data_IF_070700384781
#
_entry.id   IF_070700384781
#
_cell.length_a   1.000
_cell.length_b   1.000
_cell.length_c   1.000
_cell.angle_alpha   90.00
_cell.angle_beta   90.00
_cell.angle_gamma   90.00
#
_symmetry.space_group_name_H-M   'P 1'
#
loop_
_entity.id
_entity.type
_entity.pdbx_description
1 polymer ?
#
# COMPACT_ATOMS: atom_id res chain seq x y z
N UNK A 1 -4.68 19.51 13.95
CA UNK A 1 -4.52 17.98 15.18
C UNK A 1 -5.33 18.18 16.11
N UNK A 2 -6.17 17.19 16.00
CA UNK A 2 -7.80 16.84 17.10
C UNK A 2 -6.90 15.47 17.37
N UNK A 3 -6.51 15.39 18.03
CA UNK A 3 -6.57 14.10 19.27
C UNK A 3 -7.79 13.87 20.17
N UNK A 4 -8.97 13.16 19.77
CA UNK A 4 -9.65 12.75 19.90
C UNK A 4 -9.69 11.39 21.56
N UNK A 5 -10.13 12.11 22.74
CA UNK A 5 -9.76 11.25 24.03
C UNK A 5 -9.99 9.86 23.95
N UNK A 6 -8.88 8.82 23.70
CA UNK A 6 -8.60 7.84 24.20
C UNK A 6 -9.01 7.73 25.65
N UNK A 7 -9.72 6.90 26.01
CA UNK A 7 -10.00 6.31 27.37
C UNK A 7 -8.11 6.46 28.45
N UNK A 8 -7.50 7.04 28.69
CA UNK A 8 -6.24 7.08 29.14
C UNK A 8 -5.49 5.71 29.99
N UNK A 9 -7.05 5.58 30.70
CA UNK A 9 -6.84 4.69 32.02
C UNK A 9 -7.03 3.12 31.25
N UNK A 10 -8.10 3.17 30.56
CA UNK A 10 -7.58 1.20 29.73
C UNK A 10 -6.78 1.25 28.78
N UNK A 11 -6.09 2.15 28.40
CA UNK A 11 -4.63 2.12 27.50
C UNK A 11 -3.98 1.82 28.40
N UNK A 12 -3.67 2.70 29.74
CA UNK A 12 -2.48 3.13 30.41
C UNK A 12 -2.19 1.50 31.13
N UNK A 13 -3.32 0.91 31.68
CA UNK A 13 -3.43 -0.61 32.32
C UNK A 13 -3.09 -1.95 31.27
N UNK A 14 -3.57 -1.81 30.21
CA UNK A 14 -3.24 -2.47 28.82
C UNK A 14 -1.75 -2.38 28.55
N UNK A 15 -1.08 -1.29 28.54
CA UNK A 15 0.40 -1.16 28.46
C UNK A 15 0.88 -1.16 29.47
N UNK A 16 0.91 -1.04 30.84
CA UNK A 16 1.87 -1.54 32.02
C UNK A 16 1.69 -3.26 31.90
N UNK A 17 0.44 -3.68 31.46
CA UNK A 17 0.38 -5.48 31.57
C UNK A 17 1.36 -5.97 30.32
N UNK A 18 0.98 -5.46 29.44
CA UNK A 18 2.34 -5.79 28.27
C UNK A 18 4.20 -5.35 28.52
N UNK A 19 4.68 -4.34 29.15
CA UNK A 19 5.72 -3.96 29.50
C UNK A 19 6.15 -4.84 30.68
N UNK A 20 5.07 -5.47 31.76
CA UNK A 20 5.60 -6.74 32.63
C UNK A 20 6.05 -7.51 31.94
N UNK A 21 5.26 -7.98 30.79
CA UNK A 21 5.83 -9.19 30.21
C UNK A 21 6.71 -9.12 29.49
N UNK A 22 6.77 -8.35 28.66
CA UNK A 22 8.29 -8.00 28.09
C UNK A 22 9.72 -7.90 29.19
N UNK A 23 9.15 -7.16 30.50
CA UNK A 23 10.56 -7.33 31.19
C UNK A 23 10.67 -8.59 31.82
N UNK A 24 9.70 -9.89 31.75
CA UNK A 24 10.09 -10.66 32.76
C UNK A 24 10.56 -12.28 31.38
N UNK A 25 10.17 -11.47 30.47
CA UNK A 25 11.05 -12.17 28.95
C UNK A 25 12.43 -11.88 28.82
N UNK A 26 12.63 -10.62 29.06
CA UNK A 26 14.26 -9.88 29.22
C UNK A 26 15.32 -10.40 30.35
N UNK A 27 14.29 -11.45 31.21
CA UNK A 27 15.18 -11.99 32.65
C UNK A 27 15.84 -12.84 32.30
N UNK A 28 15.20 -14.23 31.30
CA UNK A 28 15.43 -15.63 31.13
C UNK A 28 16.86 -15.58 29.81
N UNK A 29 17.92 -16.01 30.83
CA UNK A 29 19.30 -16.59 29.49
C UNK A 29 18.73 -16.97 28.35
N UNK A 30 18.54 -16.26 27.24
CA UNK A 30 18.49 -16.69 26.28
C UNK A 30 19.56 -17.66 25.10
N UNK A 31 19.58 -18.81 26.01
CA UNK A 31 20.12 -19.70 25.15
C UNK A 31 20.26 -20.29 23.70
N UNK A 32 19.09 -19.72 23.20
CA UNK A 32 19.11 -19.82 21.32
C UNK A 32 17.91 -18.55 21.04
N UNK A 33 19.00 -18.12 19.70
CA UNK A 33 18.41 -16.94 18.80
C UNK A 33 16.81 -17.09 18.55
N UNK A 34 15.84 -17.45 19.83
CA UNK A 34 14.49 -17.29 19.35
C UNK A 34 13.71 -16.68 20.54
N UNK A 35 12.51 -16.00 19.87
CA UNK A 35 12.02 -15.13 20.42
C UNK A 35 10.81 -15.09 20.24
N UNK A 36 9.01 -15.47 20.87
CA UNK A 36 8.30 -15.86 21.21
C UNK A 36 6.96 -14.97 21.31
N UNK A 37 6.43 -13.72 20.73
CA UNK A 37 5.28 -12.88 21.43
C UNK A 37 4.46 -13.88 21.86
N UNK A 38 3.54 -12.98 22.63
CA UNK A 38 2.38 -13.35 23.46
C UNK A 38 1.28 -14.04 22.57
N UNK A 39 0.61 -15.31 22.74
CA UNK A 39 -0.31 -15.62 22.03
C UNK A 39 -1.67 -15.86 22.28
N UNK A 40 -1.83 -14.79 22.96
CA UNK A 40 -3.24 -14.49 23.90
C UNK A 40 -4.06 -14.00 22.77
N UNK A 41 -3.64 -13.56 21.61
CA UNK A 41 -4.88 -12.90 20.42
C UNK A 41 -4.61 -14.22 19.26
N UNK A 42 -5.70 -14.83 19.08
CA UNK A 42 -5.69 -15.49 18.09
C UNK A 42 -5.32 -14.83 16.70
N UNK A 43 -4.80 -15.71 16.14
CA UNK A 43 -4.32 -15.44 14.56
C UNK A 43 -5.51 -15.40 13.74
N UNK A 44 -5.61 -14.40 12.61
CA UNK A 44 -6.80 -14.81 11.74
C UNK A 44 -6.09 -15.18 10.47
N UNK A 45 -6.87 -16.08 9.48
CA UNK A 45 -6.49 -17.04 8.37
C UNK A 45 -6.94 -15.97 7.50
N UNK A 46 -7.65 -14.91 7.54
CA UNK A 46 -8.30 -13.74 6.52
C UNK A 46 -7.28 -13.75 5.55
N UNK A 47 -7.60 -12.75 4.56
CA UNK A 47 -6.37 -11.98 3.54
C UNK A 47 -6.90 -10.86 3.81
N UNK A 48 -5.68 -9.66 3.98
CA UNK A 48 -5.73 -8.52 4.39
C UNK A 48 -7.57 -7.81 3.04
N UNK A 49 -7.81 -8.51 1.93
CA UNK A 49 -9.10 -7.56 1.37
C UNK A 49 -10.22 -8.14 2.23
N UNK A 50 -10.30 -9.59 2.21
CA UNK A 50 -11.96 -10.20 3.27
C UNK A 50 -11.10 -9.50 4.90
N UNK A 51 -10.29 -9.11 5.41
CA UNK A 51 -10.55 -8.72 6.67
C UNK A 51 -11.19 -7.03 6.37
N UNK A 52 -10.62 -6.23 5.32
CA UNK A 52 -11.12 -5.18 4.95
C UNK A 52 -12.33 -5.11 4.94
N UNK A 53 -13.33 -5.78 4.18
CA UNK A 53 -14.41 -5.99 4.16
C UNK A 53 -15.05 -6.12 5.33
N UNK A 54 -14.52 -7.05 6.05
CA UNK A 54 -15.48 -7.22 7.50
C UNK A 54 -15.40 -6.31 8.24
N UNK A 55 -14.31 -5.01 8.23
CA UNK A 55 -14.15 -4.56 8.75
C UNK A 55 -15.05 -3.15 8.77
N UNK A 56 -15.36 -3.01 7.30
CA UNK A 56 -16.57 -2.09 6.63
C UNK A 56 -17.70 -2.74 6.79
N UNK A 57 -17.99 -3.76 7.11
CA UNK A 57 -18.79 -4.87 7.05
C UNK A 57 -19.60 -3.79 8.57
N UNK A 58 -18.98 -3.98 10.05
CA UNK A 58 -18.67 -3.75 11.43
C UNK A 58 -18.83 -2.12 11.41
N UNK A 59 -18.35 -1.19 10.75
CA UNK A 59 -18.05 0.27 10.92
C UNK A 59 -18.54 1.20 9.89
N UNK A 60 -19.69 0.79 9.09
CA UNK A 60 -19.90 1.21 7.60
C UNK A 60 -19.78 2.91 7.56
N UNK A 61 -19.92 3.62 8.49
CA UNK A 61 -20.22 5.13 8.72
C UNK A 61 -19.15 5.77 9.60
N UNK A 62 -18.29 4.87 10.24
CA UNK A 62 -16.89 5.73 10.73
C UNK A 62 -15.93 6.23 9.43
N UNK A 63 -15.13 7.15 10.10
CA UNK A 63 -14.07 7.50 9.61
C UNK A 63 -13.34 6.63 9.37
N UNK A 64 -12.86 6.27 7.83
CA UNK A 64 -11.49 5.44 7.69
C UNK A 64 -10.31 6.15 7.08
N UNK A 65 -10.50 7.00 6.08
CA UNK A 65 -9.17 7.57 5.79
C UNK A 65 -9.44 9.60 5.57
N UNK A 66 -8.58 10.21 5.47
CA UNK A 66 -8.20 11.74 5.61
C UNK A 66 -6.64 12.14 5.25
N UNK A 67 -7.54 12.60 4.19
CA UNK A 67 -6.41 13.25 3.38
C UNK A 67 -5.96 15.01 3.02
N UNK A 68 -5.70 15.72 4.40
CA UNK A 68 -6.30 16.84 4.33
C UNK A 68 -5.51 18.01 3.20
N UNK A 69 -4.53 17.48 2.70
CA UNK A 69 -3.86 18.39 1.56
C UNK A 69 -4.37 17.99 0.43
N UNK A 70 -5.24 16.82 -0.23
CA UNK A 70 -6.28 16.52 -0.99
C UNK A 70 -7.68 17.01 -0.99
N UNK A 71 -8.20 17.24 0.56
CA UNK A 71 -9.77 17.73 0.72
C UNK A 71 -10.18 16.42 1.11
N UNK A 72 -9.74 15.32 1.05
CA UNK A 72 -11.05 14.11 1.14
C UNK A 72 -10.58 13.51 2.84
N UNK A 73 -12.03 13.15 2.40
CA UNK A 73 -12.76 12.43 4.05
C UNK A 73 -13.39 11.49 3.47
N UNK A 74 -13.08 9.67 3.80
CA UNK A 74 -14.01 8.83 3.25
C UNK A 74 -14.59 8.09 4.87
N UNK A 75 -15.65 7.62 4.97
CA UNK A 75 -16.27 6.50 5.45
C UNK A 75 -15.26 5.45 5.13
N UNK A 76 -14.84 4.31 5.72
CA UNK A 76 -15.12 3.11 5.06
C UNK A 76 -15.64 2.63 4.18
N UNK A 77 -17.33 2.59 3.84
CA UNK A 77 -18.17 2.51 2.98
C UNK A 77 -17.72 2.88 1.72
N UNK A 78 -17.66 4.39 1.99
CA UNK A 78 -16.86 5.17 0.56
C UNK A 78 -15.71 4.46 -0.12
N UNK A 79 -14.46 4.52 1.31
CA UNK A 79 -13.46 4.50 1.02
C UNK A 79 -13.33 2.91 0.02
N UNK A 80 -13.86 1.61 0.75
CA UNK A 80 -14.45 0.66 0.55
C UNK A 80 -14.84 0.59 -1.37
N UNK A 81 -16.02 1.63 -1.81
CA UNK A 81 -16.22 1.80 -3.02
C UNK A 81 -15.16 1.86 -4.10
N UNK A 82 -14.61 3.13 -3.28
CA UNK A 82 -13.48 3.40 -4.58
C UNK A 82 -12.29 2.12 -4.93
N UNK A 83 -12.16 1.75 -3.61
CA UNK A 83 -11.18 0.18 -3.84
C UNK A 83 -11.72 -0.54 -4.52
N UNK A 84 -12.88 -0.84 -4.66
CA UNK A 84 -13.30 -1.71 -5.49
C UNK A 84 -13.17 -1.56 -6.76
N UNK A 85 -13.59 -0.25 -7.02
CA UNK A 85 -13.75 0.55 -8.56
C UNK A 85 -12.26 0.67 -9.06
N UNK A 86 -10.70 0.90 -8.19
CA UNK A 86 -9.78 0.56 -8.43
C UNK A 86 -9.25 -1.12 -8.82
N UNK A 87 -9.58 -1.47 -7.78
CA UNK A 87 -9.85 -3.29 -8.49
C UNK A 87 -10.36 -3.72 -9.70
N UNK A 88 -11.50 -3.60 -10.13
CA UNK A 88 -11.97 -3.56 -11.27
C UNK A 88 -11.59 -3.05 -12.43
N UNK A 89 -10.87 -1.72 -12.20
CA UNK A 89 -10.14 -1.22 -13.03
C UNK A 89 -8.89 -1.80 -13.64
N UNK A 90 -8.03 -2.67 -12.82
CA UNK A 90 -6.89 -3.53 -12.48
C UNK A 90 -7.24 -4.61 -13.61
N UNK A 91 -8.45 -5.06 -12.83
CA UNK A 91 -8.85 -6.26 -13.54
C UNK A 91 -9.09 -6.25 -15.04
N UNK A 92 -9.89 -5.09 -14.95
CA UNK A 92 -10.21 -5.06 -16.46
C UNK A 92 -9.02 -4.76 -18.17
N UNK A 93 -7.93 -3.91 -17.20
CA UNK A 93 -6.60 -3.84 -17.99
C UNK A 93 -5.45 -5.14 -18.07
N UNK A 94 -6.37 -6.05 -17.08
CA UNK A 94 -5.40 -7.67 -17.56
C UNK A 94 -4.60 -7.87 -16.26
N UNK A 95 -4.72 -7.49 -14.90
CA UNK A 95 -3.54 -7.08 -13.70
C UNK A 95 -3.89 -8.48 -13.11
N UNK A 96 -2.91 -9.68 -12.80
CA UNK A 96 -3.77 -10.69 -12.72
C UNK A 96 -3.50 -10.98 -11.30
N UNK A 97 -3.68 -12.04 -10.33
CA UNK A 97 -2.79 -12.35 -8.99
C UNK A 97 -1.26 -12.54 -9.15
N UNK A 98 -0.24 -12.12 -8.16
CA UNK A 98 0.95 -12.28 -8.35
C UNK A 98 1.60 -11.11 -9.33
N UNK A 99 0.58 -10.22 -10.07
CA UNK A 99 1.03 -9.01 -10.60
C UNK A 99 1.75 -8.22 -9.67
N UNK A 100 2.94 -8.06 -10.08
CA UNK A 100 3.56 -6.80 -9.30
C UNK A 100 2.65 -5.16 -9.88
N UNK A 101 2.18 -4.61 -9.11
CA UNK A 101 1.34 -3.27 -9.67
C UNK A 101 2.30 -2.04 -8.37
N UNK A 102 3.16 -1.41 -9.50
CA UNK A 102 4.43 -0.30 -8.68
C UNK A 102 3.24 0.72 -8.39
N UNK A 103 3.47 1.88 -7.13
CA UNK A 103 2.80 2.55 -6.91
C UNK A 103 4.48 3.96 -6.79
N UNK A 104 4.26 4.59 -7.56
CA UNK A 104 5.15 5.86 -7.39
C UNK A 104 4.72 7.19 -7.19
N UNK A 105 4.46 7.87 -6.43
CA UNK A 105 3.56 8.43 -5.85
C UNK A 105 4.13 9.41 -4.50
N UNK A 106 4.04 11.01 -4.27
CA UNK A 106 4.11 11.25 -2.60
C UNK A 106 2.90 10.37 -1.81
N UNK A 107 2.80 10.31 -0.72
CA UNK A 107 1.60 9.93 0.08
C UNK A 107 0.45 11.02 -0.16
N UNK A 108 -0.62 9.94 -0.50
CA UNK A 108 -2.40 10.97 -0.96
C UNK A 108 -3.04 9.22 -0.84
N UNK A 109 -4.64 9.74 -1.36
CA UNK A 109 -5.06 9.05 -1.26
C UNK A 109 -5.07 7.57 -2.19
N UNK A 110 -4.36 8.22 -3.45
CA UNK A 110 -4.21 6.67 -4.45
C UNK A 110 -3.11 5.64 -3.97
N UNK A 111 -2.60 5.89 -2.72
CA UNK A 111 -1.31 4.93 -2.25
C UNK A 111 -2.35 3.75 -1.40
N UNK A 112 -3.53 4.64 -0.59
CA UNK A 112 -4.45 3.72 0.39
C UNK A 112 -5.39 3.12 -0.75
N UNK A 113 -5.68 3.49 -1.69
CA UNK A 113 -6.54 2.67 -2.52
C UNK A 113 -6.07 1.41 -2.93
N UNK A 114 -4.44 2.06 -3.95
CA UNK A 114 -3.67 1.30 -4.67
C UNK A 114 -3.53 -0.10 -3.26
N UNK A 115 -2.88 -0.14 -2.10
CA UNK A 115 -2.96 -1.10 -1.29
C UNK A 115 -3.92 -1.75 -1.12
N UNK A 116 -5.46 -1.22 -1.10
CA UNK A 116 -6.35 -2.31 -0.62
C UNK A 116 -6.84 -3.25 -2.22
N UNK A 117 -7.01 -2.46 -3.07
CA UNK A 117 -7.45 -2.69 -4.30
C UNK A 117 -6.57 -3.67 -4.98
N UNK A 118 -5.27 -4.17 -4.86
CA UNK A 118 -4.01 -5.00 -4.81
C UNK A 118 -4.10 -6.16 -4.39
N UNK A 119 -4.47 -6.15 -2.73
CA UNK A 119 -4.60 -7.04 -1.47
C UNK A 119 -5.87 -7.67 -1.97
N UNK A 120 -7.45 -6.88 -2.83
CA UNK A 120 -8.55 -7.44 -2.77
C UNK A 120 -7.99 -8.94 -3.92
N UNK A 121 -7.33 -8.42 -5.39
CA UNK A 121 -7.27 -9.11 -6.41
C UNK A 121 -5.92 -10.23 -6.43
N UNK A 122 -5.38 -10.04 -5.66
CA UNK A 122 -4.44 -10.42 -5.23
C UNK A 122 -2.81 -10.77 -5.78
N UNK A 123 -2.85 -8.99 -6.80
CA UNK A 123 -1.67 -8.63 -6.99
C UNK A 123 -1.01 -8.02 -5.89
N UNK A 124 0.39 -7.72 -5.94
CA UNK A 124 1.77 -7.36 -5.61
C UNK A 124 1.84 -5.75 -5.41
N UNK A 125 1.41 -5.40 -4.31
CA UNK A 125 1.83 -3.35 -4.61
C UNK A 125 3.58 -3.53 -4.68
N UNK A 126 3.94 -2.90 -5.29
CA UNK A 126 5.42 -2.48 -5.17
C UNK A 126 5.39 -0.75 -4.57
N UNK A 127 5.95 -0.49 -3.62
CA UNK A 127 5.92 0.63 -3.69
C UNK A 127 7.30 1.67 -3.73
N UNK A 128 7.30 2.22 -4.51
CA UNK A 128 8.81 3.05 -5.25
C UNK A 128 8.89 4.50 -4.50
N UNK A 129 9.81 4.49 -3.59
CA UNK A 129 10.59 5.84 -3.33
C UNK A 129 10.18 7.46 -4.41
N UNK A 130 8.79 8.06 -3.74
CA UNK A 130 9.04 9.19 -4.66
C UNK A 130 10.23 10.22 -5.13
N UNK A 131 11.48 10.32 -4.19
CA UNK A 131 12.40 10.82 -4.57
C UNK A 131 13.15 9.83 -5.33
N UNK A 132 12.74 8.81 -6.15
CA UNK A 132 13.91 8.13 -7.07
C UNK A 132 13.96 9.01 -8.51
N UNK A 133 15.47 8.83 -9.01
CA UNK A 133 15.36 9.09 -10.36
C UNK A 133 15.35 8.69 -11.25
N UNK A 134 15.39 9.05 -12.63
CA UNK A 134 15.34 7.75 -14.24
C UNK A 134 16.22 6.56 -13.67
N UNK A 135 17.13 6.27 -12.94
CA UNK A 135 17.94 5.09 -13.12
C UNK A 135 18.14 4.73 -12.40
N UNK A 136 17.17 4.86 -10.84
CA UNK A 136 16.95 4.20 -9.41
C UNK A 136 15.23 3.79 -9.69
N UNK A 137 14.49 4.39 -10.45
CA UNK A 137 13.02 3.97 -10.62
C UNK A 137 12.91 2.69 -12.15
N UNK A 138 14.36 2.85 -13.11
CA UNK A 138 14.27 1.78 -13.60
C UNK A 138 14.92 0.63 -13.09
N UNK A 139 15.89 0.52 -12.21
CA UNK A 139 16.11 -0.39 -11.38
C UNK A 139 14.85 -0.87 -10.42
N UNK A 140 14.41 -0.08 -9.89
CA UNK A 140 13.55 -1.06 -9.10
C UNK A 140 12.37 -1.62 -9.91
N UNK A 141 11.78 -0.90 -10.78
CA UNK A 141 10.93 -1.78 -12.10
C UNK A 141 11.08 -2.50 -12.79
N UNK A 142 12.65 -2.74 -13.13
CA UNK A 142 12.95 -4.18 -13.49
C UNK A 142 13.38 -5.29 -12.26
N UNK A 143 13.93 -4.64 -11.54
CA UNK A 143 14.36 -5.69 -9.80
C UNK A 143 13.03 -6.85 -9.92
N UNK A 144 11.55 -5.84 -9.97
CA UNK A 144 10.63 -6.99 -9.46
C UNK A 144 10.24 -7.26 -10.45
N UNK A 145 10.31 -6.90 -11.57
CA UNK A 145 9.10 -7.09 -12.85
C UNK A 145 8.18 -6.54 -12.65
N UNK A 146 8.16 -5.26 -12.38
CA UNK A 146 7.11 -4.39 -12.87
C UNK A 146 6.02 -4.43 -13.70
N UNK A 147 4.97 -4.80 -14.18
CA UNK A 147 4.20 -5.06 -15.02
C UNK A 147 3.17 -3.74 -15.01
N UNK A 148 2.49 -3.14 -14.36
CA UNK A 148 1.97 -1.61 -14.01
C UNK A 148 2.41 -0.76 -13.08
N UNK A 149 2.27 0.61 -13.68
CA UNK A 149 2.91 1.65 -12.63
C UNK A 149 2.03 2.58 -12.62
N UNK A 150 0.95 2.70 -11.44
CA UNK A 150 0.48 3.93 -10.76
C UNK A 150 1.26 4.83 -10.67
N UNK A 151 1.37 6.17 -11.14
CA UNK A 151 1.93 7.37 -10.79
C UNK A 151 1.61 8.80 -10.56
N UNK A 152 2.16 9.45 -9.67
CA UNK A 152 1.43 10.88 -9.91
C UNK A 152 2.17 11.75 -11.06
N UNK A 153 1.71 12.91 -11.10
CA UNK A 153 2.35 14.06 -12.35
C UNK A 153 4.07 14.26 -12.22
N UNK A 154 3.78 14.80 -10.86
CA UNK A 154 5.05 15.65 -10.22
C UNK A 154 4.72 15.83 -9.17
N UNK A 155 6.42 15.73 -7.97
CA UNK A 155 6.37 15.83 -6.94
C UNK A 155 7.65 16.20 -6.81
N UNK A 156 7.83 17.73 -5.44
CA UNK A 156 8.67 18.69 -5.27
C UNK A 156 9.65 18.89 -6.66
N UNK A 157 9.10 19.67 -7.77
CA UNK A 157 9.71 20.25 -8.86
C UNK A 157 10.29 19.13 -9.56
N UNK A 158 10.03 17.94 -9.73
CA UNK A 158 9.95 16.47 -10.40
C UNK A 158 9.33 16.03 -11.09
N UNK A 159 8.80 16.21 -12.37
CA UNK A 159 7.96 15.63 -13.40
C UNK A 159 8.06 14.47 -13.82
N UNK A 160 7.29 13.57 -13.30
CA UNK A 160 7.52 11.85 -13.44
C UNK A 160 6.72 11.50 -14.83
N UNK A 161 6.27 12.03 -15.42
CA UNK A 161 6.08 12.03 -16.96
C UNK A 161 6.86 12.23 -17.75
N UNK A 162 7.68 13.31 -17.17
CA UNK A 162 8.88 13.06 -18.30
C UNK A 162 10.09 12.02 -17.88
N UNK A 163 10.20 12.38 -16.41
CA UNK A 163 10.95 10.82 -16.35
C UNK A 163 10.56 9.95 -17.11
N UNK A 164 9.55 8.98 -17.02
CA UNK A 164 9.11 8.31 -17.49
C UNK A 164 8.93 8.05 -18.50
N UNK A 165 8.79 9.13 -19.68
CA UNK A 165 9.37 9.30 -21.03
C UNK A 165 10.64 9.24 -21.82
N UNK A 166 11.73 10.00 -20.48
CA UNK A 166 13.04 9.67 -20.69
C UNK A 166 13.12 8.28 -20.40
N UNK A 167 13.04 7.18 -19.81
CA UNK A 167 12.85 6.20 -19.91
C UNK A 167 12.44 5.30 -20.87
N UNK A 168 11.28 5.54 -21.43
CA UNK A 168 10.24 4.55 -22.06
C UNK A 168 9.60 5.43 -23.08
N UNK A 169 10.59 6.38 -24.08
CA UNK A 169 9.75 7.10 -24.76
C UNK A 169 8.67 6.40 -26.07
N UNK A 170 8.97 4.64 -26.19
CA UNK A 170 7.75 4.37 -26.90
C UNK A 170 6.35 4.95 -25.62
N UNK A 171 6.35 4.86 -24.62
CA UNK A 171 4.84 5.78 -24.39
C UNK A 171 4.11 7.18 -25.36
N UNK A 172 4.75 7.25 -26.16
CA UNK A 172 4.17 8.26 -26.63
C UNK A 172 3.43 7.63 -28.28
N UNK A 173 3.86 6.70 -28.46
CA UNK A 173 3.42 6.03 -29.84
C UNK A 173 2.90 4.63 -29.49
N UNK A 174 2.54 3.98 -28.64
CA UNK A 174 1.88 2.98 -28.02
C UNK A 174 0.31 2.82 -27.41
N UNK A 175 -0.32 1.80 -28.25
CA UNK A 175 -1.09 1.65 -27.42
C UNK A 175 -1.46 1.57 -25.98
N UNK A 176 -2.92 1.56 -25.28
CA UNK A 176 -2.83 1.28 -23.85
C UNK A 176 -2.54 -0.20 -23.85
N UNK A 177 -1.97 -0.28 -22.94
CA UNK A 177 -1.69 -1.69 -22.35
C UNK A 177 -0.96 -2.12 -23.28
N UNK A 178 -0.27 -1.71 -24.12
CA UNK A 178 0.64 -2.45 -25.24
C UNK A 178 2.35 -2.10 -24.99
N UNK A 179 2.38 -1.38 -24.14
CA UNK A 179 3.93 -0.86 -23.75
C UNK A 179 5.13 -2.04 -24.27
N UNK A 180 5.82 -1.83 -24.85
CA UNK A 180 7.13 -2.58 -24.82
C UNK A 180 8.33 -1.87 -25.45
N UNK A 181 9.21 -1.25 -24.19
CA UNK A 181 9.95 -0.91 -24.00
C UNK A 181 11.04 -1.37 -23.19
N UNK A 182 12.43 -0.54 -24.15
CA UNK A 182 13.73 -1.66 -24.14
C UNK A 182 14.37 -1.36 -22.71
N UNK A 183 13.46 -0.14 -22.19
CA UNK A 183 14.16 0.26 -20.73
C UNK A 183 13.34 -0.76 -19.28
N UNK A 184 12.37 -0.62 -20.13
CA UNK A 184 11.37 -1.35 -19.33
C UNK A 184 10.54 -2.46 -19.52
N UNK A 185 11.24 -3.87 -20.13
CA UNK A 185 10.80 -4.89 -19.92
C UNK A 185 9.58 -5.65 -19.82
N UNK A 186 9.15 -5.37 -18.68
CA UNK A 186 8.22 -5.87 -18.14
C UNK A 186 6.89 -5.09 -18.02
N UNK A 187 6.97 -3.80 -18.00
CA UNK A 187 5.68 -2.83 -18.14
C UNK A 187 5.10 -2.69 -18.96
N UNK A 188 3.74 -3.23 -19.14
CA UNK A 188 2.42 -2.88 -20.07
C UNK A 188 1.75 -1.98 -19.57
N UNK A 189 1.62 -1.38 -18.67
CA UNK A 189 0.51 -0.45 -18.18
C UNK A 189 1.33 0.61 -17.31
#
# INVERSE_FOLDING_TARGET
MYVTHIDTEKHMHTQHKAVKEVELINTLPLSQSYFKGSRNTPLTNNTIGAYFDFIVDKNPNSLAVVVNHQNIRLTYKEFQKEVNQLAMGLLAIGVKPGDRVGIWSPNNIQWCLTQFATAKIGAIMVCINPAYRPNELQYALNSVECSTLITASQFKGSNYIDMLNSLAPELKHCDNGKLSAQALPSLKM
#
